data_IF_827038572944
#
_entry.id   IF_827038572944
#
_cell.length_a   1.000
_cell.length_b   1.000
_cell.length_c   1.000
_cell.angle_alpha   90.00
_cell.angle_beta   90.00
_cell.angle_gamma   90.00
#
_symmetry.space_group_name_H-M   'P 1'
#
loop_
_entity.id
_entity.type
_entity.pdbx_description
1 polymer ?
#
# COMPACT_ATOMS: atom_id res chain seq x y z
N UNK A 1 -15.12 -14.78 4.88
CA UNK A 1 -15.10 -13.82 4.24
C UNK A 1 -15.90 -13.00 3.47
N UNK A 2 -15.63 -11.62 3.90
CA UNK A 2 -16.64 -10.60 3.55
C UNK A 2 -16.00 -9.94 2.17
N UNK A 3 -16.87 -9.02 1.44
CA UNK A 3 -16.15 -8.36 0.38
C UNK A 3 -16.59 -7.19 0.74
N UNK A 4 -15.50 -6.23 0.98
CA UNK A 4 -15.85 -4.59 1.11
C UNK A 4 -15.77 -3.86 -0.46
N UNK A 5 -16.52 -3.15 -1.06
CA UNK A 5 -16.49 -2.42 -2.18
C UNK A 5 -16.05 -0.80 -1.78
N UNK A 6 -14.62 -0.56 -1.42
CA UNK A 6 -14.62 0.80 -0.53
C UNK A 6 -14.39 1.64 -2.30
N UNK A 7 -16.27 2.75 -2.38
CA UNK A 7 -16.14 3.22 -2.99
C UNK A 7 -17.46 4.45 -2.60
N UNK A 8 -17.17 5.31 -3.41
CA UNK A 8 -18.08 6.53 -3.34
C UNK A 8 -19.20 6.14 -4.77
N UNK A 9 -18.38 5.70 -5.60
CA UNK A 9 -19.58 5.75 -6.67
C UNK A 9 -20.77 4.35 -6.31
N UNK A 10 -22.09 4.69 -5.89
CA UNK A 10 -23.09 3.66 -5.75
C UNK A 10 -23.53 2.73 -7.41
N UNK A 11 -23.64 3.54 -7.97
CA UNK A 11 -23.83 3.14 -9.56
C UNK A 11 -22.45 1.53 -9.75
N UNK A 12 -21.72 1.90 -9.34
CA UNK A 12 -20.31 0.99 -9.59
C UNK A 12 -20.61 -0.05 -8.32
N UNK A 13 -21.00 0.01 -7.12
CA UNK A 13 -21.10 -0.75 -5.97
C UNK A 13 -22.24 -1.61 -6.88
N UNK A 14 -23.57 -1.19 -6.39
CA UNK A 14 -24.97 -1.75 -7.59
C UNK A 14 -24.38 -2.71 -8.63
N UNK A 15 -23.56 -2.36 -9.78
CA UNK A 15 -23.15 -3.28 -10.83
C UNK A 15 -22.47 -4.10 -10.29
N UNK A 16 -21.32 -4.46 -9.64
CA UNK A 16 -20.74 -4.70 -8.62
C UNK A 16 -21.63 -5.83 -8.04
N UNK A 17 -22.36 -5.66 -6.87
CA UNK A 17 -23.37 -6.21 -6.09
C UNK A 17 -24.02 -7.67 -6.88
N UNK A 18 -24.61 -6.54 -8.05
CA UNK A 18 -25.66 -7.42 -8.75
C UNK A 18 -24.96 -8.73 -9.89
N UNK A 19 -23.55 -8.32 -10.21
CA UNK A 19 -23.00 -9.36 -10.95
C UNK A 19 -21.62 -10.18 -10.39
N UNK A 20 -21.13 -9.91 -9.29
CA UNK A 20 -20.49 -10.59 -8.56
C UNK A 20 -21.10 -12.05 -8.27
N UNK A 21 -20.46 -13.10 -8.23
CA UNK A 21 -21.10 -14.98 -8.66
C UNK A 21 -21.11 -14.84 -6.51
N UNK A 22 -20.42 -13.63 -5.77
CA UNK A 22 -20.90 -14.38 -4.61
C UNK A 22 -22.35 -13.81 -4.20
N UNK A 23 -22.15 -14.60 -2.89
CA UNK A 23 -24.08 -14.15 -1.99
C UNK A 23 -23.93 -12.61 -1.59
N UNK A 24 -24.82 -12.07 -2.11
CA UNK A 24 -25.13 -10.56 -1.86
C UNK A 24 -25.50 -10.04 -0.43
N UNK A 25 -25.14 -10.96 0.48
CA UNK A 25 -24.92 -10.81 1.96
C UNK A 25 -23.75 -10.52 2.38
N UNK A 26 -22.64 -10.84 1.56
CA UNK A 26 -21.39 -10.92 2.55
C UNK A 26 -21.19 -9.76 1.06
N UNK A 27 -21.53 -8.81 0.06
CA UNK A 27 -20.67 -7.56 -0.32
C UNK A 27 -21.42 -6.22 0.33
N UNK A 28 -20.62 -5.93 0.48
CA UNK A 28 -20.81 -4.26 1.87
C UNK A 28 -20.07 -3.60 0.84
N UNK A 29 -20.71 -1.93 0.79
CA UNK A 29 -20.35 -1.02 0.45
C UNK A 29 -19.50 -0.20 1.74
N UNK A 30 -18.48 0.16 1.53
CA UNK A 30 -17.82 0.94 2.60
C UNK A 30 -17.32 2.34 1.73
N UNK A 31 -17.15 3.64 2.12
CA UNK A 31 -16.72 4.66 2.05
C UNK A 31 -15.32 4.68 2.59
N UNK A 32 -14.69 5.51 1.79
CA UNK A 32 -12.83 5.25 2.17
C UNK A 32 -12.89 6.09 3.67
N UNK A 33 -13.60 7.75 3.88
CA UNK A 33 -13.60 7.64 4.74
C UNK A 33 -14.22 7.22 6.31
N UNK A 34 -15.04 6.36 5.97
CA UNK A 34 -15.80 5.35 7.07
C UNK A 34 -14.30 4.23 7.31
N UNK A 35 -13.80 4.02 6.73
CA UNK A 35 -12.87 2.71 6.74
C UNK A 35 -11.44 3.55 7.41
N UNK A 36 -11.18 4.76 6.81
CA UNK A 36 -9.83 5.81 7.29
C UNK A 36 -10.30 6.03 9.35
N UNK A 37 -12.02 5.33 9.76
CA UNK A 37 -11.84 6.01 11.51
C UNK A 37 -12.08 4.31 11.92
N UNK A 38 -11.89 2.89 10.98
CA UNK A 38 -12.44 1.69 11.67
C UNK A 38 -11.26 1.43 11.90
N UNK A 39 -11.50 0.46 13.30
CA UNK A 39 -10.18 -0.55 13.43
C UNK A 39 -9.98 -1.61 12.89
N UNK A 40 -8.56 -2.06 12.29
CA UNK A 40 -8.22 -2.83 11.22
C UNK A 40 -8.86 -4.29 12.04
N UNK A 41 -8.86 -4.18 13.46
CA UNK A 41 -9.54 -5.53 14.29
C UNK A 41 -10.37 -5.91 13.81
N UNK A 42 -11.52 -4.80 13.08
CA UNK A 42 -12.89 -5.55 13.12
C UNK A 42 -13.10 -5.98 11.48
N UNK A 43 -12.04 -6.53 10.63
CA UNK A 43 -11.93 -7.11 9.62
C UNK A 43 -11.23 -8.25 9.70
N UNK A 44 -11.44 -9.62 8.97
CA UNK A 44 -10.98 -11.03 9.08
C UNK A 44 -9.73 -10.65 7.86
N UNK A 45 -8.50 -11.89 7.92
CA UNK A 45 -7.47 -12.05 7.44
C UNK A 45 -8.01 -12.40 5.92
N UNK A 46 -9.04 -13.14 5.90
CA UNK A 46 -9.80 -13.47 4.90
C UNK A 46 -10.44 -12.66 4.28
N UNK A 47 -11.19 -11.37 4.66
CA UNK A 47 -11.86 -10.46 3.68
C UNK A 47 -11.29 -9.89 2.66
N UNK A 48 -11.71 -9.06 1.08
CA UNK A 48 -11.59 -8.72 0.17
C UNK A 48 -12.00 -7.44 0.20
N UNK A 49 -10.88 -6.57 -0.46
CA UNK A 49 -11.26 -5.12 -0.27
C UNK A 49 -10.70 -4.39 -1.62
N UNK A 50 -11.63 -4.25 -2.41
CA UNK A 50 -11.70 -3.46 -3.62
C UNK A 50 -11.95 -2.03 -3.70
N UNK A 51 -11.04 -1.44 -4.15
CA UNK A 51 -10.95 0.08 -3.72
C UNK A 51 -10.97 0.48 -5.43
N UNK A 52 -12.45 1.14 -5.15
CA UNK A 52 -12.53 2.22 -6.80
C UNK A 52 -13.08 3.58 -6.16
N UNK A 53 -11.94 4.52 -5.72
CA UNK A 53 -11.87 5.74 -5.62
C UNK A 53 -10.70 6.38 -6.31
N UNK A 54 -10.96 7.73 -6.37
CA UNK A 54 -9.64 8.78 -6.86
C UNK A 54 -9.05 9.20 -5.52
N UNK A 55 -9.22 8.55 -4.29
CA UNK A 55 -8.50 8.94 -3.35
C UNK A 55 -8.49 8.45 -2.09
N UNK A 56 -7.16 7.23 -1.71
CA UNK A 56 -7.33 7.09 -0.50
C UNK A 56 -6.45 7.61 0.79
N UNK A 57 -6.79 7.79 1.83
CA UNK A 57 -6.31 8.65 2.82
C UNK A 57 -4.87 8.40 2.78
N UNK A 58 -4.11 9.02 3.76
CA UNK A 58 -2.54 8.63 4.23
C UNK A 58 -2.36 7.38 4.62
N UNK A 59 -3.16 7.40 6.14
CA UNK A 59 -3.22 6.23 6.52
C UNK A 59 -3.78 4.67 6.44
N UNK A 60 -4.98 4.61 5.42
CA UNK A 60 -5.24 3.41 4.86
C UNK A 60 -3.84 2.98 3.65
N UNK A 61 -3.32 3.90 3.05
CA UNK A 61 -2.26 3.54 2.25
C UNK A 61 -1.28 3.20 2.58
N UNK A 62 -1.08 3.51 4.22
CA UNK A 62 0.30 2.71 4.58
C UNK A 62 -0.25 2.00 5.04
N UNK A 63 -1.29 1.79 5.61
CA UNK A 63 -1.77 0.08 6.13
C UNK A 63 -1.81 -0.99 5.02
N UNK A 64 -2.10 -0.48 3.76
CA UNK A 64 -2.02 -1.68 2.84
C UNK A 64 -0.51 -1.40 2.53
N UNK A 65 0.00 -1.01 2.23
CA UNK A 65 1.65 -0.52 2.22
C UNK A 65 2.10 -1.29 2.86
N UNK A 66 2.25 -1.59 4.34
CA UNK A 66 3.24 -2.46 5.09
C UNK A 66 2.77 -4.08 5.28
N UNK A 67 1.46 -4.21 5.31
CA UNK A 67 1.18 -5.37 5.14
C UNK A 67 0.06 -5.93 6.36
N UNK A 68 0.05 -4.38 7.23
CA UNK A 68 -0.76 -4.11 8.60
C UNK A 68 -2.16 -4.08 8.36
N UNK A 69 -2.48 -4.46 6.65
CA UNK A 69 -3.80 -4.05 6.73
C UNK A 69 -4.50 -5.44 6.26
N UNK A 70 -5.77 -5.68 6.65
CA UNK A 70 -6.30 -7.03 6.98
C UNK A 70 -6.70 -6.97 5.50
N UNK A 71 -6.48 -8.33 5.65
CA UNK A 71 -7.50 -8.76 4.14
C UNK A 71 -6.48 -8.37 2.11
N UNK A 72 -7.19 -9.15 1.93
CA UNK A 72 -6.95 -8.96 0.12
C UNK A 72 -7.37 -7.39 -0.12
N UNK A 73 -6.16 -7.01 -1.02
CA UNK A 73 -6.88 -5.34 -1.24
C UNK A 73 -6.60 -5.61 -3.32
N UNK A 74 -7.57 -5.56 -3.73
CA UNK A 74 -7.97 -4.74 -4.97
C UNK A 74 -8.29 -3.67 -5.51
N UNK A 75 -7.22 -2.96 -6.38
CA UNK A 75 -7.20 -1.28 -6.29
C UNK A 75 -7.56 -1.61 -7.84
N UNK A 76 -8.57 -0.16 -8.49
CA UNK A 76 -9.28 -0.25 -9.43
C UNK A 76 -9.38 1.29 -9.75
N UNK A 77 -8.19 2.14 -10.38
CA UNK A 77 -8.16 3.55 -10.26
C UNK A 77 -9.11 4.16 -11.09
N UNK A 78 -9.44 5.23 -10.95
CA UNK A 78 -11.24 5.88 -11.31
C UNK A 78 -10.06 6.90 -12.01
N UNK A 79 -9.28 7.15 -12.38
CA UNK A 79 -8.63 8.12 -12.94
C UNK A 79 -7.22 7.83 -13.10
N UNK A 80 -6.59 7.56 -14.25
CA UNK A 80 -5.24 7.38 -15.14
C UNK A 80 -4.42 8.03 -14.05
N UNK A 81 -4.36 9.38 -13.80
CA UNK A 81 -3.58 10.53 -13.39
C UNK A 81 -3.64 10.02 -11.74
N UNK A 82 -3.72 9.22 -11.58
CA UNK A 82 -3.81 8.93 -9.98
C UNK A 82 -2.82 7.62 -9.78
N UNK A 83 -1.48 8.34 -9.37
CA UNK A 83 -0.30 7.87 -8.87
C UNK A 83 -0.64 7.47 -7.94
N UNK A 84 -1.47 6.41 -7.32
CA UNK A 84 -1.47 5.37 -6.10
C UNK A 84 0.27 5.33 -6.90
N UNK A 85 0.99 5.50 -6.32
CA UNK A 85 2.32 5.38 -6.53
C UNK A 85 2.68 3.83 -5.65
N UNK A 86 2.84 2.62 -6.85
CA UNK A 86 3.00 1.51 -6.40
C UNK A 86 3.96 1.18 -5.09
N UNK A 87 4.40 1.99 -4.02
CA UNK A 87 6.06 1.84 -3.18
C UNK A 87 5.50 0.79 -2.58
N UNK A 88 3.97 0.07 -2.68
CA UNK A 88 3.85 -1.38 -1.51
C UNK A 88 3.00 -2.26 -2.04
N UNK A 89 3.59 -3.29 -2.88
CA UNK A 89 3.93 -4.39 -3.44
C UNK A 89 2.76 -5.51 -2.72
N UNK A 90 1.27 -4.98 -2.03
CA UNK A 90 0.56 -5.76 -1.52
C UNK A 90 -0.52 -6.26 -1.63
N UNK A 91 -0.83 -5.25 -2.78
CA UNK A 91 -2.51 -4.92 -3.36
C UNK A 91 -2.00 -5.46 -5.13
N UNK A 92 -3.47 -6.27 -5.59
CA UNK A 92 -3.42 -6.47 -7.07
C UNK A 92 -4.30 -4.86 -7.62
N UNK A 93 -3.36 -4.36 -8.77
CA UNK A 93 -3.43 -3.25 -9.46
C UNK A 93 -4.69 -3.79 -10.51
N UNK A 94 -5.96 -3.57 -10.93
CA UNK A 94 -6.80 -3.53 -11.86
C UNK A 94 -6.81 -2.27 -12.84
N UNK A 95 -6.91 -2.70 -13.90
CA UNK A 95 -7.14 -1.01 -14.70
C UNK A 95 -8.58 -0.77 -14.52
N UNK A 96 -8.81 0.96 -14.91
CA UNK A 96 -10.06 0.77 -14.45
C UNK A 96 -11.10 0.43 -16.03
N UNK A 97 -10.63 -0.53 -16.79
CA UNK A 97 -11.27 -0.89 -17.63
C UNK A 97 -11.31 -2.42 -17.51
N UNK A 98 -11.26 -2.92 -16.74
CA UNK A 98 -11.18 -4.34 -15.60
C UNK A 98 -12.74 -4.85 -15.69
N UNK A 99 -13.20 -6.16 -16.24
CA UNK A 99 -14.31 -6.91 -16.74
C UNK A 99 -14.44 -7.72 -15.42
N UNK A 100 -15.58 -7.73 -14.88
CA UNK A 100 -16.56 -8.56 -13.56
C UNK A 100 -15.30 -9.98 -13.47
N UNK A 101 -15.04 -10.60 -14.57
CA UNK A 101 -14.33 -12.11 -14.64
C UNK A 101 -12.77 -11.89 -14.30
N UNK A 102 -12.14 -10.74 -14.25
CA UNK A 102 -11.14 -10.58 -14.06
C UNK A 102 -11.05 -9.57 -12.00
N UNK A 103 -12.28 -9.41 -12.30
CA UNK A 103 -12.55 -9.18 -10.89
C UNK A 103 -12.53 -10.31 -10.47
N UNK A 104 -13.02 -11.28 -10.61
CA UNK A 104 -13.38 -12.46 -10.12
C UNK A 104 -11.98 -13.60 -9.78
N UNK A 105 -11.62 -13.23 -10.99
CA UNK A 105 -10.44 -14.10 -11.29
C UNK A 105 -9.37 -13.66 -9.94
N UNK A 106 -9.21 -12.38 -9.84
CA UNK A 106 -8.60 -12.02 -8.85
C UNK A 106 -9.20 -11.87 -7.17
N UNK A 107 -10.04 -11.94 -7.15
CA UNK A 107 -10.52 -12.93 -5.84
C UNK A 107 -10.26 -14.04 -5.69
N UNK A 108 -10.47 -14.99 -6.48
CA UNK A 108 -10.11 -16.24 -6.37
C UNK A 108 -9.03 -16.95 -6.16
N UNK A 109 -8.00 -15.65 -6.93
CA UNK A 109 -6.66 -16.64 -7.27
C UNK A 109 -5.83 -16.33 -5.68
N UNK A 110 -5.42 -17.35 -4.93
CA UNK A 110 -4.77 -17.43 -4.01
C UNK A 110 -2.83 -16.85 -4.44
N UNK A 111 -2.70 -16.44 -5.40
CA UNK A 111 -2.00 -15.97 -5.98
C UNK A 111 -0.97 -14.99 -5.32
N UNK A 112 -0.48 -15.23 -4.40
CA UNK A 112 0.81 -14.62 -3.65
C UNK A 112 2.35 -14.22 -4.95
N UNK A 113 1.25 -14.52 -6.56
CA UNK A 113 2.43 -14.45 -7.06
C UNK A 113 2.74 -13.32 -8.24
N UNK A 114 1.59 -12.29 -8.02
CA UNK A 114 1.54 -10.98 -8.70
C UNK A 114 1.89 -9.98 -7.50
N UNK A 115 2.14 -10.35 -6.40
CA UNK A 115 2.28 -9.67 -5.43
C UNK A 115 4.21 -9.17 -5.81
N UNK A 116 4.79 -7.85 -5.54
CA UNK A 116 5.43 -7.30 -5.51
C UNK A 116 6.17 -7.50 -3.83
N UNK A 117 5.18 -8.14 -3.21
CA UNK A 117 5.58 -7.91 -2.17
C UNK A 117 6.52 -9.37 -1.75
N UNK A 118 6.53 -10.21 -2.51
CA UNK A 118 7.56 -10.92 -2.81
C UNK A 118 8.95 -10.28 -3.02
N UNK A 119 8.69 -9.64 -4.03
CA UNK A 119 10.01 -8.49 -4.11
C UNK A 119 10.69 -7.82 -2.93
N UNK A 120 9.58 -7.06 -2.27
CA UNK A 120 10.23 -6.48 -0.94
C UNK A 120 11.13 -7.44 0.14
N UNK A 121 10.02 -8.85 0.25
CA UNK A 121 10.81 -9.87 0.90
C UNK A 121 11.85 -10.53 0.83
N UNK A 122 11.65 -10.19 -0.68
CA UNK A 122 13.57 -10.34 -1.31
C UNK A 122 14.73 -10.01 -1.14
N UNK A 123 14.19 -8.20 -0.92
CA UNK A 123 15.73 -7.67 -0.94
C UNK A 123 15.60 -6.71 0.29
N UNK A 124 15.31 -7.12 1.38
CA UNK A 124 15.29 -6.20 2.57
C UNK A 124 16.23 -5.43 2.44
N UNK A 125 16.11 -4.15 3.57
CA UNK A 125 16.89 -2.78 3.73
C UNK A 125 18.46 -3.64 4.50
N UNK A 126 19.42 -3.54 4.06
CA UNK A 126 20.77 -3.33 4.46
C UNK A 126 21.25 -3.07 5.86
N UNK A 127 21.64 -3.09 6.88
CA UNK A 127 21.72 -2.04 8.09
C UNK A 127 22.44 -0.98 7.89
N UNK A 128 22.95 -0.88 6.48
CA UNK A 128 23.45 0.94 6.28
C UNK A 128 22.27 1.45 5.88
N UNK A 129 21.44 1.06 4.73
CA UNK A 129 20.23 1.61 4.22
C UNK A 129 19.57 1.75 5.28
N UNK A 130 18.78 1.23 5.94
CA UNK A 130 18.00 1.26 7.51
C UNK A 130 18.55 2.46 8.10
N UNK A 131 20.17 2.56 8.57
CA UNK A 131 20.69 4.07 9.73
C UNK A 131 20.30 4.86 8.81
N UNK A 132 20.40 5.13 7.68
CA UNK A 132 20.89 6.02 6.71
C UNK A 132 19.27 6.64 6.59
N UNK A 133 18.30 5.54 6.06
CA UNK A 133 16.79 6.12 6.32
C UNK A 133 16.71 6.47 7.54
N UNK A 134 16.84 5.81 9.09
CA UNK A 134 16.58 6.72 10.03
C UNK A 134 16.66 7.82 10.45
N UNK A 135 17.73 8.58 9.63
CA UNK A 135 18.24 9.86 10.34
C UNK A 135 17.50 10.79 8.95
N UNK A 136 17.29 10.35 8.13
CA UNK A 136 16.32 10.94 6.75
C UNK A 136 14.98 11.19 7.41
N UNK A 137 14.69 10.13 7.42
CA UNK A 137 13.15 10.40 8.59
C UNK A 137 13.28 11.36 9.78
N UNK A 138 14.22 11.12 10.48
CA UNK A 138 13.86 11.91 11.69
C UNK A 138 14.71 13.96 11.04
N UNK A 139 14.61 14.15 10.00
CA UNK A 139 15.03 15.15 9.38
C UNK A 139 16.62 15.70 8.98
N UNK A 140 17.13 14.69 9.46
CA UNK A 140 18.47 14.60 9.57
C UNK A 140 19.50 15.16 7.91
N UNK A 141 20.02 16.04 8.02
CA UNK A 141 20.87 17.02 6.98
C UNK A 141 21.59 15.60 6.04
N UNK A 142 22.17 15.80 4.60
CA UNK A 142 22.93 14.69 4.75
C UNK A 142 24.00 14.79 4.73
N UNK A 143 24.70 16.12 5.16
CA UNK A 143 25.79 16.07 5.69
C UNK A 143 26.23 15.56 7.20
N UNK A 144 25.13 16.01 7.93
CA UNK A 144 25.11 15.44 9.24
C UNK A 144 25.25 13.70 9.25
N UNK A 145 24.42 13.01 8.53
CA UNK A 145 24.44 11.77 8.16
C UNK A 145 25.47 10.79 7.83
N UNK A 146 26.53 11.76 6.95
CA UNK A 146 27.57 11.24 6.36
C UNK A 146 28.25 11.31 8.02
N UNK A 147 28.56 12.31 8.57
CA UNK A 147 29.48 12.16 9.59
C UNK A 147 28.60 11.21 11.10
N UNK A 148 27.34 11.19 11.39
CA UNK A 148 27.34 9.79 12.51
C UNK A 148 27.37 9.00 12.25
N UNK A 149 27.56 8.61 10.52
CA UNK A 149 27.56 7.33 9.87
C UNK A 149 29.37 6.99 9.96
N UNK A 150 30.16 7.91 9.66
CA UNK A 150 31.39 7.93 9.35
C UNK A 150 31.58 7.47 7.94
N UNK A 151 30.71 7.55 6.79
CA UNK A 151 30.36 7.23 5.33
C UNK A 151 30.31 8.87 4.46
N UNK A 152 30.89 8.86 3.16
CA UNK A 152 30.76 9.69 2.63
C UNK A 152 29.46 10.30 2.40
N UNK A 153 29.27 11.69 1.40
CA UNK A 153 27.75 12.08 1.70
C UNK A 153 27.45 11.70 0.20
N UNK A 154 28.19 10.81 -0.71
CA UNK A 154 28.18 10.02 -2.16
C UNK A 154 27.30 8.62 -1.53
N UNK A 155 27.90 8.27 -0.42
CA UNK A 155 27.36 6.63 -0.02
C UNK A 155 26.24 7.46 1.01
N UNK A 156 25.96 7.98 1.08
CA UNK A 156 24.64 8.40 2.01
C UNK A 156 23.99 8.41 1.09
N UNK A 157 23.64 8.97 0.21
CA UNK A 157 23.02 9.56 -1.18
C UNK A 157 22.42 8.20 -2.18
N UNK A 158 23.74 7.42 -1.73
CA UNK A 158 23.52 5.74 -2.94
C UNK A 158 22.52 4.73 -1.89
N UNK A 159 22.64 4.94 -0.25
CA UNK A 159 21.94 4.17 0.41
C UNK A 159 20.85 4.42 0.43
N UNK A 160 20.54 5.96 0.56
CA UNK A 160 18.68 6.63 0.82
C UNK A 160 18.25 5.68 -0.84
N UNK A 161 18.76 6.21 -1.83
CA UNK A 161 18.29 6.10 -3.10
C UNK A 161 18.01 4.59 -3.51
N UNK A 162 18.96 3.40 -2.52
CA UNK A 162 18.62 2.25 -2.74
C UNK A 162 17.62 1.77 -1.54
N UNK A 163 17.48 2.47 -0.38
CA UNK A 163 16.40 2.26 0.61
C UNK A 163 15.03 2.52 0.12
N UNK A 164 15.21 3.77 -0.22
CA UNK A 164 13.81 4.32 -1.32
C UNK A 164 13.31 3.03 -2.14
N UNK A 165 14.81 2.97 -2.92
CA UNK A 165 14.34 1.42 -4.04
C UNK A 165 13.24 0.50 -3.67
N UNK A 166 14.27 -0.14 -2.69
CA UNK A 166 13.49 -1.04 -2.21
C UNK A 166 12.17 -1.07 -1.44
N UNK A 167 12.02 0.39 -0.77
CA UNK A 167 10.63 0.53 0.17
C UNK A 167 9.67 1.36 -1.43
N UNK A 168 9.82 1.04 -2.53
CA UNK A 168 9.59 1.07 -3.76
C UNK A 168 8.72 2.88 -3.59
N UNK A 169 9.34 3.57 -3.18
CA UNK A 169 9.51 4.78 -3.71
C UNK A 169 10.70 5.46 -4.33
N UNK A 170 10.46 6.83 -4.66
CA UNK A 170 11.63 7.20 -5.95
C UNK A 170 12.35 8.51 -5.03
N UNK A 171 11.27 9.23 -3.76
CA UNK A 171 11.58 10.06 -2.81
C UNK A 171 11.01 10.03 -2.14
N UNK A 172 11.89 10.70 -0.79
CA UNK A 172 11.09 10.73 0.60
C UNK A 172 9.85 10.88 0.68
N UNK A 173 8.97 12.11 0.15
CA UNK A 173 7.79 12.89 0.04
C UNK A 173 7.16 11.81 -0.48
N UNK A 174 7.45 10.51 -1.36
CA UNK A 174 6.63 9.22 -1.73
C UNK A 174 6.06 8.52 -0.89
N UNK A 175 6.94 8.46 -0.02
CA UNK A 175 7.27 7.51 1.37
C UNK A 175 7.21 8.61 2.67
N UNK A 176 7.13 9.47 2.62
CA UNK A 176 6.99 10.62 3.60
C UNK A 176 5.63 10.69 4.65
N UNK A 177 4.22 10.19 3.44
CA UNK A 177 2.97 10.27 4.10
C UNK A 177 2.94 9.65 5.81
N UNK A 178 4.09 8.72 6.15
CA UNK A 178 4.23 7.77 6.70
C UNK A 178 4.80 8.20 7.81
N UNK A 179 5.05 9.24 8.11
CA UNK A 179 5.34 10.21 9.72
C UNK A 179 4.86 10.35 10.80
N UNK A 180 3.89 8.95 11.06
CA UNK A 180 3.98 8.97 12.26
C UNK A 180 4.96 7.47 13.16
N UNK A 181 4.52 6.97 14.19
CA UNK A 181 5.27 5.87 15.17
C UNK A 181 6.01 4.85 14.21
N UNK A 182 5.51 4.25 13.42
CA UNK A 182 5.59 3.59 12.05
C UNK A 182 7.22 3.70 11.55
N UNK A 183 7.74 4.69 10.91
CA UNK A 183 9.24 4.59 10.19
C UNK A 183 10.07 4.66 11.38
N UNK A 184 9.58 4.74 12.79
CA UNK A 184 10.26 4.33 13.94
C UNK A 184 10.41 2.75 14.04
N UNK A 185 9.43 2.22 13.91
CA UNK A 185 9.27 0.03 13.78
C UNK A 185 9.90 0.04 12.83
N UNK A 186 9.37 0.45 11.57
CA UNK A 186 10.17 -0.16 10.47
C UNK A 186 11.86 0.09 10.53
N UNK A 187 12.34 1.02 11.23
CA UNK A 187 13.52 1.34 11.37
C UNK A 187 14.32 0.62 12.78
N UNK A 188 13.83 -0.50 13.57
CA UNK A 188 14.15 -1.62 14.38
C UNK A 188 14.29 -2.73 13.70
#
# INVERSE_FOLDING_TARGET
>A
MTIYIVTENNFFFLGIKAKLLFSPKDINQLLPKVLERSEMADFEKNDVFIFYTSNVGVELSFQISTGNFPGKVIFIPTSRKEKFKLSFNQYVVLDSSATIDDIVAKIISNDSEDSHAQKAAKDPLTRQEHAVMRHTIDGMDVHKIGQCLSISIKTVYAHRRNALHKLGGRNIFEIWPFSGKFLRDAVV
#
